data_IF_254073480693
#
_entry.id   IF_254073480693
#
_cell.length_a   1.000
_cell.length_b   1.000
_cell.length_c   1.000
_cell.angle_alpha   90.00
_cell.angle_beta   90.00
_cell.angle_gamma   90.00
#
_symmetry.space_group_name_H-M   'P 1'
#
loop_
_entity.id
_entity.type
_entity.pdbx_description
1 polymer ?
#
# COMPACT_ATOMS: atom_id res chain seq x y z
N UNK A 1 -56.64 -37.07 -13.29
CA UNK A 1 -55.61 -37.34 -12.40
C UNK A 1 -55.04 -35.72 -12.30
N UNK A 2 -54.32 -35.44 -11.25
CA UNK A 2 -54.07 -33.68 -11.05
C UNK A 2 -52.72 -33.50 -10.85
N UNK A 3 -51.65 -33.42 -11.95
CA UNK A 3 -50.34 -33.33 -12.19
C UNK A 3 -50.25 -31.64 -11.62
N UNK A 4 -51.23 -30.94 -11.40
CA UNK A 4 -50.41 -29.78 -10.87
C UNK A 4 -50.13 -29.50 -9.57
N UNK A 5 -50.39 -30.57 -8.59
CA UNK A 5 -49.74 -30.28 -6.97
C UNK A 5 -48.48 -30.46 -6.71
N UNK A 6 -47.87 -30.90 -7.78
CA UNK A 6 -46.52 -31.86 -7.45
C UNK A 6 -45.46 -30.98 -7.95
N UNK A 7 -45.91 -29.98 -8.93
CA UNK A 7 -45.19 -28.62 -9.03
C UNK A 7 -44.67 -27.45 -8.52
N UNK A 8 -46.46 -26.97 -7.66
CA UNK A 8 -46.45 -26.28 -6.65
C UNK A 8 -45.10 -26.27 -5.17
N UNK A 9 -45.38 -27.60 -4.52
CA UNK A 9 -44.77 -28.32 -3.96
C UNK A 9 -43.25 -28.17 -4.30
N UNK A 10 -42.09 -28.56 -5.49
CA UNK A 10 -41.28 -28.32 -5.89
C UNK A 10 -40.50 -27.22 -5.72
N UNK A 11 -41.48 -26.05 -6.28
CA UNK A 11 -41.15 -24.83 -6.51
C UNK A 11 -41.09 -23.81 -5.01
N UNK A 12 -42.02 -24.37 -3.96
CA UNK A 12 -42.04 -23.77 -2.71
C UNK A 12 -40.88 -24.42 -2.30
N UNK A 13 -40.90 -25.38 -1.86
CA UNK A 13 -39.44 -26.31 -1.33
C UNK A 13 -37.56 -26.06 -1.66
N UNK A 14 -38.34 -25.30 -3.18
CA UNK A 14 -36.47 -24.78 -3.69
C UNK A 14 -36.34 -23.02 -3.27
N UNK A 15 -37.34 -22.63 -3.20
CA UNK A 15 -37.37 -21.05 -2.63
C UNK A 15 -37.17 -20.59 -0.99
N UNK A 16 -37.11 -22.25 0.02
CA UNK A 16 -36.90 -22.17 1.13
C UNK A 16 -35.17 -22.56 1.34
N UNK A 17 -34.70 -23.37 0.36
CA UNK A 17 -33.39 -23.78 0.14
C UNK A 17 -32.35 -22.67 0.14
N UNK A 18 -33.35 -21.87 -1.17
CA UNK A 18 -32.62 -20.63 -1.74
C UNK A 18 -32.68 -19.12 -0.55
N UNK A 19 -33.29 -19.21 -0.20
CA UNK A 19 -33.56 -18.28 1.40
C UNK A 19 -32.47 -18.51 2.44
N UNK A 20 -32.42 -20.08 2.76
CA UNK A 20 -31.57 -20.68 3.75
C UNK A 20 -29.93 -20.28 3.12
N UNK A 21 -29.57 -20.43 1.81
CA UNK A 21 -28.53 -20.43 1.73
C UNK A 21 -27.71 -18.54 1.07
N UNK A 22 -28.87 -17.86 0.76
CA UNK A 22 -28.88 -16.46 1.53
C UNK A 22 -28.34 -15.99 2.17
N UNK A 23 -29.14 -16.49 3.56
CA UNK A 23 -29.07 -16.24 4.75
C UNK A 23 -27.55 -16.73 5.03
N UNK A 24 -27.26 -18.03 5.17
CA UNK A 24 -25.35 -18.34 5.43
C UNK A 24 -24.78 -17.85 5.00
N UNK A 25 -24.78 -17.18 3.15
CA UNK A 25 -23.55 -16.24 2.88
C UNK A 25 -24.14 -15.17 3.21
N UNK A 26 -24.70 -14.58 3.44
CA UNK A 26 -24.96 -12.80 4.54
C UNK A 26 -23.83 -13.29 5.97
N UNK A 27 -24.21 -14.61 6.77
CA UNK A 27 -23.53 -14.69 7.59
C UNK A 27 -21.82 -14.62 7.40
N UNK A 28 -21.50 -15.37 6.77
CA UNK A 28 -20.45 -15.40 5.84
C UNK A 28 -19.17 -14.08 5.51
N UNK A 29 -20.33 -13.40 4.49
CA UNK A 29 -19.89 -11.87 4.71
C UNK A 29 -19.90 -11.00 5.89
N UNK A 30 -20.83 -11.31 6.88
CA UNK A 30 -20.81 -10.22 7.61
C UNK A 30 -19.28 -10.53 8.81
N UNK A 31 -18.74 -12.19 8.68
CA UNK A 31 -17.94 -12.54 9.88
C UNK A 31 -16.91 -12.00 8.69
N UNK A 32 -16.36 -12.02 7.49
CA UNK A 32 -15.41 -11.85 6.79
C UNK A 32 -14.73 -10.44 7.28
N UNK A 33 -15.96 -9.56 7.01
CA UNK A 33 -15.94 -8.18 7.17
C UNK A 33 -15.55 -7.64 8.79
N UNK A 34 -16.02 -8.42 9.37
CA UNK A 34 -15.57 -7.99 11.04
C UNK A 34 -14.11 -8.58 11.11
N UNK A 35 -13.48 -9.78 10.20
CA UNK A 35 -12.29 -9.69 9.80
C UNK A 35 -11.03 -8.66 9.31
N UNK A 36 -11.60 -7.97 9.06
CA UNK A 36 -10.95 -6.77 8.57
C UNK A 36 -10.09 -6.39 9.76
N UNK A 37 -8.58 -6.86 10.10
CA UNK A 37 -8.06 -6.23 11.01
C UNK A 37 -7.82 -4.55 10.88
N UNK A 38 -8.61 -4.03 11.86
CA UNK A 38 -8.39 -2.55 11.89
C UNK A 38 -6.99 -2.58 13.06
N UNK A 39 -6.40 -2.26 12.19
CA UNK A 39 -5.08 -1.78 13.35
C UNK A 39 -5.15 -1.28 14.57
N UNK A 40 -6.07 -1.77 15.24
CA UNK A 40 -6.17 -1.40 16.84
C UNK A 40 -4.60 -2.06 17.46
N UNK A 41 -3.54 -0.87 16.91
CA UNK A 41 -2.79 -1.22 17.82
C UNK A 41 -3.45 -1.21 19.51
N UNK A 42 -2.70 -2.52 20.30
CA UNK A 42 -3.03 -2.59 21.56
C UNK A 42 -3.07 -0.93 22.38
N UNK A 43 -4.05 -0.76 23.23
CA UNK A 43 -4.23 0.37 23.81
C UNK A 43 -3.39 0.31 24.87
N UNK A 44 -2.00 0.63 24.80
CA UNK A 44 -1.70 0.43 26.11
C UNK A 44 -1.51 2.08 26.77
N UNK A 45 -2.58 1.90 27.96
CA UNK A 45 -2.80 2.91 28.53
C UNK A 45 -1.54 3.59 29.60
N UNK A 46 -0.23 3.96 28.52
CA UNK A 46 0.34 4.87 29.03
C UNK A 46 0.33 5.84 27.95
N UNK A 47 0.01 7.20 28.81
CA UNK A 47 0.26 8.35 27.89
C UNK A 47 1.67 8.67 27.38
N UNK A 48 1.12 8.02 25.86
CA UNK A 48 2.64 8.33 25.08
C UNK A 48 2.49 9.65 24.65
N UNK A 49 3.40 10.53 25.06
CA UNK A 49 3.78 11.37 24.72
C UNK A 49 3.80 11.64 23.24
N UNK A 50 3.02 12.71 22.80
CA UNK A 50 3.24 12.21 21.00
C UNK A 50 4.89 12.58 20.50
N UNK A 51 5.67 11.58 20.49
CA UNK A 51 6.42 11.38 19.65
C UNK A 51 6.06 12.23 18.59
N UNK A 52 7.28 13.37 19.10
CA UNK A 52 7.24 14.82 17.51
C UNK A 52 8.23 14.30 16.61
N UNK A 53 8.02 13.35 15.66
CA UNK A 53 8.81 12.72 14.20
C UNK A 53 9.13 13.86 13.75
N UNK A 54 10.09 14.74 13.71
CA UNK A 54 10.63 15.54 12.66
C UNK A 54 10.19 14.87 11.40
N UNK A 55 9.36 15.32 11.08
CA UNK A 55 9.11 15.43 9.28
C UNK A 55 10.05 16.31 8.92
N UNK A 56 11.11 15.89 8.10
CA UNK A 56 12.28 16.83 7.18
C UNK A 56 11.05 16.95 5.86
N UNK A 57 10.82 18.43 4.51
CA UNK A 57 10.42 18.32 3.94
C UNK A 57 10.81 17.22 3.08
N UNK A 58 10.14 16.30 2.88
CA UNK A 58 10.50 15.16 1.81
C UNK A 58 11.01 15.18 0.94
N UNK A 59 12.20 14.20 -0.20
CA UNK A 59 12.36 14.39 -1.24
C UNK A 59 10.84 13.84 -2.46
N UNK A 60 11.02 14.60 -3.41
CA UNK A 60 10.20 14.45 -4.12
C UNK A 60 11.03 14.34 -5.89
N UNK A 61 11.53 13.14 -6.26
CA UNK A 61 11.95 13.08 -7.52
C UNK A 61 11.17 12.56 -8.89
N UNK A 62 11.40 12.52 -9.95
CA UNK A 62 10.69 11.73 -11.14
C UNK A 62 11.61 11.11 -12.48
N UNK A 63 11.59 10.24 -12.07
CA UNK A 63 12.47 8.95 -13.11
C UNK A 63 12.37 8.18 -14.17
N UNK A 64 12.84 7.76 -14.93
CA UNK A 64 13.08 6.77 -15.83
C UNK A 64 12.67 5.46 -14.80
N UNK A 65 12.43 4.66 -15.39
CA UNK A 65 11.76 3.06 -15.08
C UNK A 65 13.01 2.57 -14.06
N UNK A 66 14.00 2.43 -15.27
CA UNK A 66 15.33 1.85 -15.49
C UNK A 66 16.62 3.14 -14.23
N UNK A 67 16.10 4.01 -14.43
CA UNK A 67 17.32 4.72 -13.70
C UNK A 67 17.26 5.37 -12.14
N UNK A 68 17.22 4.10 -11.39
CA UNK A 68 17.60 3.70 -10.26
C UNK A 68 18.84 4.65 -9.67
N UNK A 69 19.93 4.42 -10.46
CA UNK A 69 21.13 4.87 -9.41
C UNK A 69 20.83 6.36 -9.84
N UNK A 70 20.57 7.13 -10.55
CA UNK A 70 20.21 8.60 -10.84
C UNK A 70 18.83 8.99 -9.75
N UNK A 71 17.83 8.26 -8.94
CA UNK A 71 17.61 8.73 -7.97
C UNK A 71 18.35 8.45 -6.66
N UNK A 72 19.21 7.12 -6.40
CA UNK A 72 20.18 6.89 -5.51
C UNK A 72 21.03 7.94 -5.18
N UNK A 73 21.75 9.02 -6.41
CA UNK A 73 22.67 9.71 -6.23
C UNK A 73 21.63 11.24 -5.88
N UNK A 74 20.78 11.20 -6.48
CA UNK A 74 19.85 12.80 -6.19
C UNK A 74 19.60 12.54 -4.56
N UNK A 75 19.15 11.17 -4.24
CA UNK A 75 18.71 10.96 -2.91
C UNK A 75 20.13 11.59 -2.15
N UNK A 76 21.21 11.31 -1.88
CA UNK A 76 23.14 11.19 -1.93
C UNK A 76 22.46 12.92 -1.66
N UNK A 77 22.77 13.19 -2.76
CA UNK A 77 22.72 14.73 -2.80
C UNK A 77 21.76 15.91 -2.22
N UNK A 78 20.50 15.61 -2.00
CA UNK A 78 19.79 16.27 -1.28
C UNK A 78 19.86 16.02 0.50
N UNK A 79 20.65 15.15 0.61
CA UNK A 79 20.81 14.75 2.17
C UNK A 79 21.84 15.46 2.89
N UNK A 80 23.12 15.92 1.79
CA UNK A 80 24.32 16.66 1.90
C UNK A 80 23.67 18.26 1.67
N UNK A 81 23.08 18.80 1.13
CA UNK A 81 21.81 19.62 0.60
C UNK A 81 21.57 20.38 2.06
N UNK A 82 20.35 19.39 2.21
CA UNK A 82 19.37 19.31 4.03
C UNK A 82 20.15 19.19 5.25
N UNK A 83 21.40 18.93 4.94
CA UNK A 83 22.51 18.63 6.02
C UNK A 83 21.78 17.43 6.95
N UNK A 84 21.29 16.34 6.18
CA UNK A 84 20.39 15.52 7.38
C UNK A 84 21.43 14.33 7.92
N UNK A 85 21.90 14.46 9.15
CA UNK A 85 22.76 13.54 10.39
C UNK A 85 22.46 12.23 9.58
N UNK A 86 23.62 11.47 10.08
CA UNK A 86 23.39 10.19 10.11
C UNK A 86 22.53 9.00 10.78
N UNK A 87 22.05 9.84 11.83
CA UNK A 87 21.25 9.22 12.37
C UNK A 87 19.65 9.32 11.65
N UNK A 88 19.51 10.16 10.85
CA UNK A 88 18.29 10.19 9.78
C UNK A 88 18.66 9.02 8.81
N UNK A 89 17.38 8.37 8.76
CA UNK A 89 16.97 7.50 7.57
C UNK A 89 15.79 7.66 6.63
N UNK A 90 15.57 6.88 5.87
CA UNK A 90 14.40 7.15 4.82
C UNK A 90 13.35 6.16 5.74
N UNK A 91 12.10 6.62 6.31
CA UNK A 91 11.11 5.95 6.72
C UNK A 91 10.01 5.31 6.01
N UNK A 92 9.82 6.31 4.91
CA UNK A 92 8.62 5.92 4.20
C UNK A 92 9.65 6.56 2.52
N UNK A 93 9.17 5.49 1.80
CA UNK A 93 9.24 5.28 0.22
C UNK A 93 7.88 4.91 -0.80
N UNK A 94 7.21 6.67 -1.02
CA UNK A 94 5.97 6.23 -2.03
C UNK A 94 6.53 6.52 -3.07
N UNK A 95 6.22 5.30 -4.27
CA UNK A 95 6.69 5.21 -5.82
C UNK A 95 5.05 5.54 -6.72
N UNK A 96 5.15 6.17 -7.30
CA UNK A 96 4.04 6.30 -8.06
C UNK A 96 4.28 6.32 -9.56
N UNK A 97 3.69 5.22 -10.49
CA UNK A 97 3.42 5.09 -11.46
C UNK A 97 2.58 6.01 -12.37
N UNK A 98 3.03 5.83 -13.51
CA UNK A 98 1.50 6.23 -14.86
C UNK A 98 0.53 5.88 -14.04
N UNK A 99 -0.93 6.43 -14.24
CA UNK A 99 -2.30 6.01 -14.72
C UNK A 99 -2.79 6.03 -15.84
N UNK A 100 -1.82 5.32 -16.92
CA UNK A 100 -3.11 4.92 -17.88
C UNK A 100 -4.47 4.80 -18.22
N UNK A 101 -4.76 5.52 -19.30
CA UNK A 101 -6.53 4.81 -19.24
C UNK A 101 -6.66 3.88 -20.32
N UNK A 102 -5.82 3.01 -20.91
CA UNK A 102 -5.65 2.31 -21.94
C UNK A 102 -4.90 0.97 -21.38
N UNK A 103 -3.71 1.23 -20.70
CA UNK A 103 -3.45 -0.21 -19.97
C UNK A 103 -2.96 0.39 -18.36
N UNK A 104 -4.41 -0.14 -18.06
CA UNK A 104 -4.20 0.26 -16.55
C UNK A 104 -3.44 -0.75 -15.78
N UNK A 105 -2.55 -1.47 -15.81
CA UNK A 105 -1.66 -2.03 -14.90
C UNK A 105 -0.16 -1.83 -15.55
N UNK A 106 0.02 -0.71 -16.50
CA UNK A 106 1.35 -0.81 -16.82
C UNK A 106 2.17 0.09 -15.68
N UNK A 107 1.73 1.15 -15.32
CA UNK A 107 2.47 1.76 -14.39
C UNK A 107 2.76 1.30 -12.92
N UNK A 108 2.00 0.49 -12.35
CA UNK A 108 2.08 -0.09 -11.14
C UNK A 108 3.00 -1.48 -11.51
N UNK A 109 2.91 -1.91 -12.55
CA UNK A 109 4.29 -3.24 -12.37
C UNK A 109 5.60 -2.35 -12.54
N UNK A 110 5.37 -1.42 -13.48
CA UNK A 110 6.55 -0.12 -13.45
C UNK A 110 7.33 0.36 -12.21
N UNK A 111 6.23 1.25 -11.47
CA UNK A 111 6.41 1.15 -9.76
C UNK A 111 6.83 0.10 -9.23
N UNK A 112 6.55 -1.35 -9.24
CA UNK A 112 6.57 -2.39 -8.67
C UNK A 112 8.28 -3.11 -9.03
N UNK A 113 8.30 -2.96 -10.12
CA UNK A 113 9.52 -2.90 -10.99
C UNK A 113 10.68 -2.65 -10.06
N UNK A 114 10.53 -0.61 -10.20
CA UNK A 114 11.27 0.04 -9.59
C UNK A 114 11.79 -0.36 -8.13
N UNK A 115 10.43 -0.61 -7.34
CA UNK A 115 10.59 -0.70 -6.11
C UNK A 115 11.29 -2.10 -5.88
N UNK A 116 11.55 -3.20 -6.32
CA UNK A 116 12.00 -4.48 -6.11
C UNK A 116 13.14 -4.60 -6.44
N UNK A 117 13.56 -3.50 -7.63
CA UNK A 117 15.30 -3.70 -7.54
C UNK A 117 15.60 -2.86 -6.87
N UNK A 118 14.96 -1.32 -6.28
CA UNK A 118 15.71 -0.82 -4.99
C UNK A 118 16.02 -1.81 -3.95
N UNK A 119 15.23 -2.70 -3.46
CA UNK A 119 15.25 -3.48 -2.38
C UNK A 119 16.36 -4.01 -2.73
N UNK A 120 16.55 -4.95 -3.85
CA UNK A 120 17.72 -5.61 -4.22
C UNK A 120 19.20 -5.17 -4.14
N UNK A 121 19.02 -3.81 -4.11
CA UNK A 121 20.46 -3.19 -4.19
C UNK A 121 20.64 -3.05 -2.15
N UNK A 122 20.07 -3.96 -1.32
CA UNK A 122 20.35 -4.06 -0.16
C UNK A 122 21.00 -2.57 0.53
N UNK A 123 20.51 -1.31 -0.24
CA UNK A 123 21.18 -0.14 0.67
C UNK A 123 20.63 -0.15 1.86
N UNK A 124 21.43 -0.24 2.99
CA UNK A 124 21.71 0.20 4.86
C UNK A 124 20.28 1.26 4.88
N UNK A 125 20.54 2.16 4.21
CA UNK A 125 19.23 3.79 4.49
C UNK A 125 17.86 3.42 3.90
N UNK A 126 17.62 1.88 3.16
CA UNK A 126 16.57 1.66 2.63
C UNK A 126 16.05 0.38 3.84
N UNK A 127 16.78 -0.05 4.60
CA UNK A 127 16.72 -1.38 5.40
C UNK A 127 15.44 -1.72 6.39
N UNK A 128 14.45 -0.42 6.87
CA UNK A 128 13.07 -0.09 8.03
C UNK A 128 12.82 0.95 6.64
N UNK A 129 12.63 1.06 5.81
CA UNK A 129 11.90 1.73 4.92
C UNK A 129 10.81 1.03 4.51
N UNK A 130 9.61 1.67 4.97
CA UNK A 130 7.81 1.54 4.15
C UNK A 130 7.93 1.93 3.00
N UNK A 131 7.65 0.70 2.26
CA UNK A 131 7.35 1.00 0.56
C UNK A 131 6.28 1.36 0.27
N UNK A 132 5.57 2.23 -0.12
CA UNK A 132 3.90 2.37 -0.62
C UNK A 132 4.14 2.63 -2.46
N UNK A 133 3.39 1.75 -3.07
CA UNK A 133 3.18 1.89 -4.13
C UNK A 133 1.94 2.70 -4.57
N UNK A 134 1.83 3.58 -5.68
CA UNK A 134 0.38 4.45 -6.24
C UNK A 134 0.53 4.36 -7.54
N UNK A 135 -0.41 5.16 -7.85
CA UNK A 135 -0.31 5.48 -9.70
C UNK A 135 -1.31 7.11 -9.56
N UNK A 136 -0.61 7.59 -10.39
CA UNK A 136 -1.21 9.23 -10.85
C UNK A 136 -1.22 9.52 -12.23
N UNK A 137 -2.34 10.12 -12.72
CA UNK A 137 -2.34 10.58 -13.89
C UNK A 137 -1.21 11.92 -14.63
N UNK A 138 -0.66 12.43 -13.27
CA UNK A 138 0.45 13.73 -13.09
C UNK A 138 1.99 12.88 -13.81
N UNK A 139 2.11 11.39 -13.72
CA UNK A 139 3.28 10.98 -14.19
C UNK A 139 2.85 10.31 -15.37
N UNK A 140 3.94 10.82 -16.40
CA UNK A 140 4.23 10.10 -17.39
C UNK A 140 4.31 9.05 -17.94
N UNK A 141 3.91 8.40 -18.70
CA UNK A 141 4.03 6.80 -19.12
C UNK A 141 5.69 6.45 -19.04
N UNK A 142 6.51 5.07 -18.56
CA UNK A 142 7.70 5.13 -18.24
C UNK A 142 8.63 5.58 -17.64
N UNK A 143 7.77 6.79 -17.07
CA UNK A 143 8.32 7.39 -15.76
C UNK A 143 7.57 6.99 -14.36
N UNK A 144 8.20 7.21 -13.53
CA UNK A 144 8.02 7.17 -11.85
C UNK A 144 8.10 8.55 -11.23
N UNK A 145 7.35 8.58 -10.36
CA UNK A 145 7.66 10.22 -8.94
C UNK A 145 8.17 9.11 -7.89
N UNK A 146 9.46 9.40 -7.22
CA UNK A 146 9.44 8.90 -6.18
C UNK A 146 9.42 10.08 -4.95
N UNK A 147 8.94 9.65 -4.17
CA UNK A 147 8.82 10.63 -2.57
C UNK A 147 9.40 9.89 -1.59
N UNK A 148 10.40 10.87 -1.02
CA UNK A 148 11.01 9.90 0.48
C UNK A 148 10.55 10.86 1.35
N UNK A 149 10.14 10.14 2.49
CA UNK A 149 10.03 10.94 3.43
C UNK A 149 11.56 10.26 4.81
N UNK A 150 11.96 11.61 5.55
CA UNK A 150 12.84 10.76 6.53
C UNK A 150 12.28 10.99 8.07
N UNK A 151 13.08 10.32 8.77
CA UNK A 151 13.00 10.33 9.88
C UNK A 151 14.00 10.43 10.85
N UNK A 152 14.02 10.50 11.90
CA UNK A 152 15.36 10.02 12.79
C UNK A 152 14.52 8.65 13.95
N UNK A 153 15.64 7.90 14.09
CA UNK A 153 15.84 6.43 14.82
C UNK A 153 16.36 7.37 15.89
N UNK A 154 15.12 7.41 16.86
CA UNK A 154 15.90 7.59 18.15
C UNK A 154 16.18 6.38 18.65
N UNK A 155 17.53 6.09 19.26
CA UNK A 155 18.53 5.33 19.81
C UNK A 155 17.46 4.61 21.05
N UNK A 156 17.19 3.31 20.90
CA UNK A 156 16.50 2.26 22.04
C UNK A 156 17.71 2.37 22.92
N UNK A 157 18.42 3.35 23.79
CA UNK A 157 19.03 3.19 25.30
C UNK A 157 18.28 2.78 26.35
#
# INVERSE_FOLDING_TARGET
>A
MDQTHLTEDAVSQSGWVFADLLVALSVIFLATISFVPTSNSPTRDTPLEPQKIAISDGFIGTYGVNSIQEFIEDLKQYRLEKSLGTGTSVILLQIIGSKEIQTRDSGILDALRFSVELQNLEIAEFEDTEFSIDTSRLVNPGEITVRAVFGSKKSQN
#
